data_IF_495295004722
#
_entry.id   IF_495295004722
#
_cell.length_a   1.000
_cell.length_b   1.000
_cell.length_c   1.000
_cell.angle_alpha   90.00
_cell.angle_beta   90.00
_cell.angle_gamma   90.00
#
_symmetry.space_group_name_H-M   'P 1'
#
loop_
_entity.id
_entity.type
_entity.pdbx_description
1 polymer ?
#
# COMPACT_ATOMS: atom_id res chain seq x y z
N UNK A 1 -2.03 15.98 -80.66
CA UNK A 1 -0.75 15.46 -80.13
C UNK A 1 -0.01 16.33 -78.49
N UNK A 2 0.07 17.30 -78.83
CA UNK A 2 0.61 18.32 -77.39
C UNK A 2 -0.09 17.34 -76.50
N UNK A 3 -1.53 17.47 -76.57
CA UNK A 3 -2.73 17.72 -75.30
C UNK A 3 -2.48 15.87 -74.65
N UNK A 4 -2.63 15.13 -75.29
CA UNK A 4 -2.27 13.73 -75.15
C UNK A 4 -0.85 13.24 -74.07
N UNK A 5 0.15 14.20 -74.49
CA UNK A 5 1.67 14.19 -73.69
C UNK A 5 1.96 14.59 -72.13
N UNK A 6 0.89 16.05 -72.55
CA UNK A 6 0.96 16.50 -70.70
C UNK A 6 0.28 15.61 -69.82
N UNK A 7 -1.22 14.83 -70.30
CA UNK A 7 -1.79 14.34 -69.80
C UNK A 7 -1.14 12.88 -68.99
N UNK A 8 -0.78 11.98 -70.13
CA UNK A 8 0.44 11.29 -69.61
C UNK A 8 1.67 11.61 -68.78
N UNK A 9 2.36 12.81 -69.07
CA UNK A 9 3.34 13.10 -67.93
C UNK A 9 2.52 13.81 -66.36
N UNK A 10 1.76 14.26 -66.46
CA UNK A 10 1.00 14.54 -65.16
C UNK A 10 0.28 13.16 -64.48
N UNK A 11 -0.14 11.83 -64.85
CA UNK A 11 -0.26 10.48 -64.65
C UNK A 11 0.77 9.81 -63.75
N UNK A 12 2.36 10.25 -64.42
CA UNK A 12 3.14 9.39 -64.67
C UNK A 12 3.65 10.02 -62.95
N UNK A 13 3.76 11.77 -63.05
CA UNK A 13 3.95 12.36 -61.79
C UNK A 13 3.39 12.20 -60.52
N UNK A 14 1.70 11.61 -60.84
CA UNK A 14 0.91 11.78 -59.64
C UNK A 14 1.44 9.67 -59.07
N UNK A 15 1.74 9.36 -60.21
CA UNK A 15 2.19 7.92 -59.91
C UNK A 15 2.95 7.78 -59.06
N UNK A 16 4.54 8.60 -59.09
CA UNK A 16 5.50 8.53 -58.81
C UNK A 16 5.28 9.34 -57.13
N UNK A 17 4.56 10.27 -57.01
CA UNK A 17 3.95 10.83 -55.62
C UNK A 17 3.49 9.84 -54.70
N UNK A 18 2.37 8.64 -55.22
CA UNK A 18 1.63 7.42 -54.95
C UNK A 18 2.95 6.68 -54.38
N UNK A 19 3.65 6.42 -54.83
CA UNK A 19 5.04 5.34 -55.05
C UNK A 19 5.67 6.16 -53.76
N UNK A 20 5.89 7.33 -53.92
CA UNK A 20 7.26 7.98 -52.57
C UNK A 20 6.22 7.69 -51.46
N UNK A 21 4.86 7.88 -51.29
CA UNK A 21 3.97 7.92 -50.16
C UNK A 21 3.77 6.81 -49.50
N UNK A 22 3.65 5.89 -50.19
CA UNK A 22 3.91 4.24 -50.00
C UNK A 22 5.20 3.90 -49.51
N UNK A 23 6.53 4.30 -49.93
CA UNK A 23 7.46 4.22 -49.53
C UNK A 23 7.96 4.72 -48.45
N UNK A 24 7.40 6.07 -48.36
CA UNK A 24 7.17 6.85 -46.87
C UNK A 24 6.87 6.26 -45.65
N UNK A 25 5.58 5.58 -45.57
CA UNK A 25 5.06 4.93 -44.91
C UNK A 25 4.86 3.45 -44.55
N UNK A 26 5.74 2.57 -45.70
CA UNK A 26 6.45 1.36 -45.48
C UNK A 26 7.60 1.54 -44.08
N UNK A 27 7.58 2.26 -43.30
CA UNK A 27 8.79 2.16 -42.39
C UNK A 27 8.37 0.77 -41.55
N UNK A 28 9.69 0.02 -42.00
CA UNK A 28 9.56 -0.95 -41.20
C UNK A 28 9.54 -0.67 -39.50
N UNK A 29 8.12 -1.39 -39.04
CA UNK A 29 7.94 -2.01 -37.95
C UNK A 29 8.81 -2.54 -37.17
N UNK A 30 9.75 -1.72 -36.18
CA UNK A 30 10.75 -2.34 -35.26
C UNK A 30 9.79 -3.64 -34.86
N UNK A 31 10.60 -5.30 -35.12
CA UNK A 31 10.10 -5.95 -34.40
C UNK A 31 11.08 -6.18 -33.01
N UNK A 32 10.19 -5.77 -32.06
CA UNK A 32 10.46 -6.08 -30.76
C UNK A 32 11.53 -6.68 -30.22
N UNK A 33 11.65 -7.84 -31.06
CA UNK A 33 12.64 -8.66 -31.09
C UNK A 33 14.25 -8.46 -31.29
N UNK A 34 13.67 -7.57 -32.66
CA UNK A 34 15.19 -7.23 -33.15
C UNK A 34 15.21 -5.89 -32.60
N UNK A 35 14.79 -5.55 -31.73
CA UNK A 35 15.42 -4.05 -31.21
C UNK A 35 16.11 -4.61 -29.48
N UNK A 36 15.39 -5.96 -28.95
CA UNK A 36 16.22 -6.17 -27.81
C UNK A 36 16.80 -8.13 -28.32
N UNK A 37 17.53 -7.97 -29.49
CA UNK A 37 18.51 -9.20 -29.76
C UNK A 37 19.67 -8.73 -29.73
N UNK A 38 20.39 -9.86 -28.44
CA UNK A 38 21.34 -9.79 -27.96
C UNK A 38 21.35 -8.89 -26.27
N UNK A 39 20.25 -8.02 -25.90
CA UNK A 39 20.09 -7.75 -24.62
C UNK A 39 19.87 -8.44 -23.73
N UNK A 40 20.74 -8.75 -22.49
CA UNK A 40 20.28 -9.59 -21.82
C UNK A 40 19.15 -8.97 -21.22
N UNK A 41 18.08 -9.43 -21.05
CA UNK A 41 16.62 -9.09 -20.77
C UNK A 41 16.69 -9.77 -18.92
N UNK A 42 17.32 -10.29 -18.89
CA UNK A 42 17.08 -10.87 -17.32
C UNK A 42 18.69 -10.31 -16.28
N UNK A 43 19.19 -9.48 -17.09
CA UNK A 43 20.00 -9.06 -16.56
C UNK A 43 19.50 -8.00 -15.11
N UNK A 44 20.23 -8.34 -14.10
CA UNK A 44 19.78 -7.79 -12.86
C UNK A 44 19.12 -6.24 -12.95
N UNK A 45 17.90 -6.27 -12.31
CA UNK A 45 17.27 -5.20 -12.60
C UNK A 45 17.51 -4.55 -10.90
N UNK A 46 18.70 -4.88 -10.28
CA UNK A 46 19.18 -4.09 -9.08
C UNK A 46 19.06 -2.63 -9.19
N UNK A 47 19.67 -2.15 -10.65
CA UNK A 47 19.95 -0.91 -10.81
C UNK A 47 19.20 0.08 -11.24
N UNK A 48 17.88 -0.87 -11.19
CA UNK A 48 16.60 -0.28 -11.98
C UNK A 48 15.32 0.35 -10.58
N UNK A 49 15.55 -0.22 -9.75
CA UNK A 49 14.67 0.03 -8.28
C UNK A 49 15.37 1.41 -7.74
N UNK A 50 14.69 2.22 -7.91
CA UNK A 50 14.88 3.44 -7.18
C UNK A 50 14.88 3.61 -5.85
N UNK A 51 16.08 4.02 -5.05
CA UNK A 51 15.98 4.58 -4.29
C UNK A 51 14.99 4.65 -3.30
N UNK A 52 14.75 4.61 -1.61
CA UNK A 52 13.23 4.54 -0.90
C UNK A 52 12.26 3.94 -1.16
N UNK A 53 12.59 2.71 -2.58
CA UNK A 53 11.02 1.50 -2.26
C UNK A 53 11.61 0.84 -0.99
N UNK A 54 10.04 0.40 -1.12
CA UNK A 54 9.90 -0.43 0.18
C UNK A 54 10.87 -1.98 -0.24
N UNK A 55 11.14 -2.36 -1.45
CA UNK A 55 11.76 -3.89 -2.02
C UNK A 55 13.14 -3.64 -1.75
N UNK A 56 13.28 -1.97 -1.71
CA UNK A 56 15.42 -2.30 -1.80
C UNK A 56 15.24 -2.00 0.10
N UNK A 57 14.50 -1.49 0.96
CA UNK A 57 14.68 -1.41 2.21
C UNK A 57 14.58 -3.08 2.71
N UNK A 58 13.71 -3.86 1.92
CA UNK A 58 13.81 -5.12 2.74
C UNK A 58 15.31 -5.78 1.79
N UNK A 59 15.85 -5.74 1.01
CA UNK A 59 16.51 -6.16 0.60
C UNK A 59 17.98 -5.84 1.39
N UNK A 60 18.12 -4.59 1.33
CA UNK A 60 18.84 -3.47 2.84
C UNK A 60 19.10 -4.64 4.12
N UNK A 61 18.05 -5.33 4.43
CA UNK A 61 17.87 -6.31 5.27
C UNK A 61 17.43 -7.60 5.28
N UNK A 62 18.15 -7.93 4.24
CA UNK A 62 17.46 -9.75 3.62
C UNK A 62 17.44 -10.78 4.46
N UNK A 63 18.60 -10.10 5.51
CA UNK A 63 19.17 -11.53 7.06
C UNK A 63 18.68 -10.97 8.15
N UNK A 64 17.31 -10.05 8.24
CA UNK A 64 17.19 -10.06 9.27
C UNK A 64 15.93 -10.60 9.96
N UNK A 65 16.44 -11.10 11.15
CA UNK A 65 15.61 -12.20 11.88
C UNK A 65 13.73 -11.77 11.84
N UNK A 66 13.02 -12.53 12.01
CA UNK A 66 11.62 -12.00 12.37
C UNK A 66 11.38 -12.92 14.03
N UNK A 67 11.27 -11.80 14.62
CA UNK A 67 11.42 -12.30 16.23
C UNK A 67 9.62 -12.74 16.46
N UNK A 68 9.81 -13.67 17.62
CA UNK A 68 8.57 -14.25 17.88
C UNK A 68 7.55 -13.41 19.09
N UNK A 69 8.24 -12.53 19.49
CA UNK A 69 6.79 -12.27 20.85
C UNK A 69 6.80 -10.71 20.32
N UNK A 70 5.26 -10.18 20.64
CA UNK A 70 5.05 -8.58 20.40
C UNK A 70 5.44 -8.04 21.22
N UNK A 71 5.70 -6.51 20.94
CA UNK A 71 6.18 -5.76 22.08
C UNK A 71 5.11 -4.89 22.06
N UNK A 72 4.66 -4.45 22.96
CA UNK A 72 3.41 -3.30 23.12
C UNK A 72 4.21 -2.17 23.26
N UNK A 73 3.60 -0.93 22.61
CA UNK A 73 4.39 0.19 23.29
C UNK A 73 3.28 0.84 24.11
N UNK A 74 3.72 1.81 25.21
CA UNK A 74 3.09 2.54 25.87
C UNK A 74 3.14 4.13 25.43
N UNK A 75 1.79 4.08 24.79
CA UNK A 75 1.39 5.26 24.19
C UNK A 75 1.69 6.43 25.40
N UNK A 76 1.49 6.53 26.05
CA UNK A 76 1.41 7.92 27.30
C UNK A 76 2.53 7.82 27.74
N UNK A 77 3.65 7.31 27.51
CA UNK A 77 5.16 7.30 27.73
C UNK A 77 5.56 8.05 26.79
N UNK A 78 4.96 9.06 25.94
CA UNK A 78 5.79 9.54 24.65
C UNK A 78 6.72 10.81 25.14
N UNK A 79 8.00 10.70 24.35
CA UNK A 79 8.92 11.30 24.90
C UNK A 79 8.64 13.09 24.08
N UNK A 80 8.28 13.21 23.13
CA UNK A 80 7.79 14.22 22.28
C UNK A 80 6.83 13.91 21.91
N UNK A 81 5.86 15.13 22.19
CA UNK A 81 3.79 15.06 21.37
C UNK A 81 4.01 16.53 21.47
N UNK A 82 3.48 16.68 20.04
CA UNK A 82 2.68 17.87 19.63
C UNK A 82 1.20 17.49 18.86
N UNK A 83 0.17 18.44 18.96
CA UNK A 83 -0.80 18.12 18.36
C UNK A 83 -1.29 16.81 19.13
N UNK A 84 -0.98 16.70 20.26
CA UNK A 84 -1.57 15.12 21.02
C UNK A 84 -2.28 15.51 22.24
N UNK A 85 -3.06 15.07 22.48
CA UNK A 85 -3.81 15.16 23.99
C UNK A 85 -4.79 13.28 24.31
N UNK A 86 -4.51 13.23 25.77
CA UNK A 86 -4.61 12.21 26.49
C UNK A 86 -6.15 12.43 27.01
N UNK A 87 -7.08 11.21 26.58
CA UNK A 87 -8.01 11.52 26.85
C UNK A 87 -8.89 10.32 28.04
N UNK A 88 -9.46 10.68 28.90
CA UNK A 88 -9.71 9.48 30.36
C UNK A 88 -11.02 9.13 29.64
N UNK A 89 -11.42 7.71 29.96
CA UNK A 89 -12.54 7.32 29.69
C UNK A 89 -13.26 7.68 28.38
N UNK A 90 -12.82 7.48 27.29
CA UNK A 90 -12.80 7.67 25.94
C UNK A 90 -13.32 6.32 25.28
N UNK A 91 -14.31 6.50 25.02
CA UNK A 91 -15.68 5.41 23.82
C UNK A 91 -15.37 3.67 24.63
N UNK A 92 -15.45 4.13 26.17
CA UNK A 92 -15.05 2.56 26.48
C UNK A 92 -13.74 2.12 27.07
N UNK A 93 -12.61 2.68 26.47
CA UNK A 93 -11.16 2.97 27.14
C UNK A 93 -10.97 4.07 28.37
N UNK A 94 -10.07 3.48 29.17
CA UNK A 94 -9.58 4.58 30.59
C UNK A 94 -8.62 5.67 29.32
N UNK A 95 -7.96 5.45 28.92
CA UNK A 95 -7.49 6.06 28.17
C UNK A 95 -7.37 5.87 26.95
N UNK A 96 -7.02 7.03 26.29
CA UNK A 96 -6.77 7.07 24.41
C UNK A 96 -5.87 8.15 24.40
N UNK A 97 -5.14 8.23 23.27
CA UNK A 97 -4.21 9.19 22.41
C UNK A 97 -4.87 10.06 21.75
N UNK A 98 -5.50 11.27 21.56
CA UNK A 98 -5.86 11.79 20.77
C UNK A 98 -4.23 12.71 19.64
N UNK A 99 -4.86 12.33 18.20
CA UNK A 99 -3.40 12.66 17.44
C UNK A 99 -4.20 13.62 16.26
N UNK A 100 -3.87 14.92 16.27
CA UNK A 100 -4.03 15.85 15.23
C UNK A 100 -3.82 15.57 13.98
N UNK A 101 -4.46 16.46 13.11
CA UNK A 101 -3.95 16.51 11.68
C UNK A 101 -2.65 16.96 11.26
N UNK A 102 -1.97 17.88 12.38
CA UNK A 102 -0.21 17.85 12.24
C UNK A 102 0.25 17.75 13.14
N UNK A 103 -0.04 16.66 13.64
CA UNK A 103 0.66 16.14 15.21
C UNK A 103 1.52 15.21 14.69
N UNK A 104 2.71 15.41 15.49
CA UNK A 104 3.46 14.78 15.81
C UNK A 104 3.88 14.16 17.26
N UNK A 105 4.25 12.80 17.58
CA UNK A 105 4.28 11.83 18.30
C UNK A 105 5.63 10.86 18.30
N UNK A 106 6.36 10.97 19.43
CA UNK A 106 7.45 9.83 19.16
C UNK A 106 7.91 9.36 20.48
N UNK A 107 7.67 7.70 20.53
CA UNK A 107 7.61 6.95 21.71
C UNK A 107 8.94 6.48 21.61
N UNK A 108 9.53 5.80 22.97
CA UNK A 108 10.53 5.05 22.81
C UNK A 108 10.14 3.62 23.43
N UNK A 109 11.04 2.50 22.11
CA UNK A 109 10.31 1.17 22.59
C UNK A 109 12.19 0.96 22.82
N UNK A 110 11.71 -0.75 23.71
CA UNK A 110 13.17 -1.45 23.67
C UNK A 110 13.23 -2.99 23.07
N UNK A 111 13.49 -2.94 22.18
CA UNK A 111 13.89 -4.21 21.27
C UNK A 111 14.69 -5.14 21.51
N UNK A 112 13.98 -6.18 22.53
CA UNK A 112 14.78 -7.79 22.96
C UNK A 112 16.20 -8.33 21.73
N UNK A 113 15.27 -8.09 20.69
CA UNK A 113 16.01 -8.82 19.46
C UNK A 113 16.05 -7.83 18.23
N UNK A 114 16.91 -7.60 17.45
CA UNK A 114 17.18 -6.92 16.12
C UNK A 114 16.22 -7.82 15.32
N UNK A 115 15.09 -7.14 13.94
CA UNK A 115 14.33 -7.86 13.45
C UNK A 115 13.21 -7.32 13.15
N UNK A 116 12.66 -7.78 11.82
CA UNK A 116 11.25 -7.25 11.24
C UNK A 116 10.31 -7.24 12.60
N UNK A 117 9.47 -6.06 12.51
CA UNK A 117 8.17 -6.20 13.11
C UNK A 117 7.01 -5.33 12.41
N UNK A 118 6.13 -5.94 12.65
CA UNK A 118 4.74 -5.37 11.52
C UNK A 118 4.26 -4.26 12.98
N UNK A 119 3.59 -2.70 12.18
CA UNK A 119 3.25 -2.04 13.32
C UNK A 119 1.82 -2.55 13.35
N UNK A 120 1.46 -2.78 14.42
CA UNK A 120 -0.47 -2.90 14.74
C UNK A 120 -0.61 -1.83 15.37
N UNK A 121 -1.75 -1.28 15.19
CA UNK A 121 -2.56 -0.22 15.53
C UNK A 121 -4.16 -0.85 16.40
N UNK A 122 -4.50 0.09 17.27
CA UNK A 122 -5.72 0.12 17.26
C UNK A 122 -6.38 1.60 17.82
N UNK A 123 -7.22 2.01 16.46
CA UNK A 123 -7.66 3.34 16.36
C UNK A 123 -9.41 3.81 16.68
N UNK A 124 -9.92 4.89 16.86
CA UNK A 124 -10.70 5.05 16.32
C UNK A 124 -10.79 6.53 15.67
N UNK A 125 -11.60 6.42 14.48
CA UNK A 125 -11.89 8.15 13.84
C UNK A 125 -12.44 9.04 14.61
N UNK A 126 -12.69 9.54 14.65
CA UNK A 126 -12.98 11.68 15.35
C UNK A 126 -14.11 12.27 14.04
N UNK A 127 -14.99 12.76 14.02
CA UNK A 127 -15.87 13.94 13.63
C UNK A 127 -14.70 14.69 13.05
N UNK A 128 -14.80 15.32 11.33
CA UNK A 128 -14.13 15.48 10.49
C UNK A 128 -13.93 15.47 9.10
N UNK A 129 -13.47 16.04 8.52
CA UNK A 129 -13.97 16.24 6.94
C UNK A 129 -14.42 15.18 6.18
N UNK A 130 -13.45 13.67 7.00
CA UNK A 130 -14.27 12.56 6.57
C UNK A 130 -13.26 12.06 4.90
N UNK A 131 -12.45 12.53 5.13
CA UNK A 131 -11.03 11.70 4.01
C UNK A 131 -10.53 10.44 4.72
N UNK A 132 -9.57 10.24 4.38
CA UNK A 132 -8.52 9.40 4.77
C UNK A 132 -7.62 10.24 5.62
N UNK A 133 -7.49 8.85 6.52
CA UNK A 133 -6.51 9.40 7.68
C UNK A 133 -5.43 8.78 7.24
N UNK A 134 -4.02 9.67 7.37
CA UNK A 134 -2.91 9.67 6.82
C UNK A 134 -1.62 10.00 7.55
N UNK A 135 -0.96 9.09 8.38
CA UNK A 135 0.28 9.41 8.92
C UNK A 135 1.94 8.94 8.33
N UNK A 136 2.94 9.45 8.50
CA UNK A 136 4.44 9.19 8.27
C UNK A 136 4.77 8.77 8.99
N UNK A 137 5.48 7.38 9.12
CA UNK A 137 6.12 6.63 10.16
C UNK A 137 7.49 6.62 10.27
N UNK A 138 8.21 7.25 10.95
CA UNK A 138 10.06 7.12 11.39
C UNK A 138 9.90 6.10 12.14
N UNK A 139 11.09 5.48 11.44
CA UNK A 139 11.94 4.79 12.43
C UNK A 139 13.26 5.18 13.41
N UNK A 140 13.57 5.67 14.09
CA UNK A 140 15.09 6.26 14.69
C UNK A 140 15.34 7.97 13.69
N UNK A 141 14.30 8.11 13.72
CA UNK A 141 13.91 9.52 13.13
C UNK A 141 14.38 9.31 11.63
N UNK A 142 14.15 8.54 11.02
CA UNK A 142 14.56 8.18 8.98
C UNK A 142 13.41 7.31 9.27
N UNK A 143 12.65 8.61 7.55
CA UNK A 143 12.20 7.58 6.95
C UNK A 143 12.17 5.85 6.59
N UNK A 144 11.89 5.03 6.77
CA UNK A 144 12.29 3.61 6.30
C UNK A 144 12.09 3.64 5.12
N UNK A 145 11.37 3.76 4.35
CA UNK A 145 10.90 3.35 3.01
C UNK A 145 9.60 4.91 2.31
N UNK A 146 9.77 4.85 1.28
CA UNK A 146 8.82 6.10 0.57
C UNK A 146 7.38 5.86 0.91
N UNK A 147 7.00 4.54 0.80
CA UNK A 147 5.36 4.69 1.37
C UNK A 147 5.15 4.62 2.74
N UNK A 148 6.10 4.34 3.78
CA UNK A 148 6.42 5.03 5.06
C UNK A 148 5.18 6.09 5.64
N UNK A 149 5.84 7.36 4.42
CA UNK A 149 5.73 8.18 4.57
C UNK A 149 4.14 8.87 4.41
N UNK A 150 3.38 8.09 4.11
CA UNK A 150 1.64 8.02 3.62
C UNK A 150 1.14 6.98 4.01
N UNK A 151 1.16 6.38 5.23
CA UNK A 151 0.40 5.47 5.72
C UNK A 151 -1.34 5.66 6.15
N UNK A 152 -2.06 4.97 5.23
CA UNK A 152 -3.27 5.28 4.95
C UNK A 152 -4.64 4.15 6.39
N UNK A 153 -5.03 5.04 7.02
CA UNK A 153 -6.44 4.63 8.20
C UNK A 153 -7.41 4.93 7.68
N UNK A 154 -8.41 3.38 7.38
CA UNK A 154 -9.46 3.99 6.79
C UNK A 154 -10.86 4.04 7.77
N UNK A 155 -11.27 4.72 7.24
CA UNK A 155 -13.19 5.16 7.88
C UNK A 155 -14.03 4.11 8.12
N UNK A 156 -15.13 3.96 8.40
CA UNK A 156 -15.88 2.74 8.32
C UNK A 156 -17.25 3.42 8.07
N UNK A 157 -18.00 3.28 6.82
CA UNK A 157 -19.23 4.31 6.56
C UNK A 157 -20.60 3.16 6.77
N UNK A 158 -21.81 3.19 6.97
CA UNK A 158 -23.05 2.42 7.26
C UNK A 158 -23.85 3.20 6.61
N UNK A 159 -25.02 2.72 5.61
CA UNK A 159 -26.00 3.28 5.10
C UNK A 159 -27.05 4.21 6.26
N UNK A 160 -27.33 5.27 6.10
CA UNK A 160 -28.17 6.02 6.88
C UNK A 160 -29.37 5.51 7.30
N UNK A 161 -30.29 4.99 6.46
CA UNK A 161 -31.44 4.23 6.45
C UNK A 161 -31.59 2.97 5.52
N UNK A 162 -32.44 2.21 5.59
CA UNK A 162 -32.93 1.39 4.66
C UNK A 162 -33.35 1.79 3.24
N UNK A 163 -32.91 1.51 2.14
CA UNK A 163 -33.22 1.65 0.94
C UNK A 163 -34.98 1.80 0.85
N UNK A 164 -34.89 3.42 0.11
CA UNK A 164 -36.11 3.60 -0.23
C UNK A 164 -36.38 2.64 -1.89
N UNK A 165 -37.96 2.24 -1.82
CA UNK A 165 -38.55 2.18 -3.50
C UNK A 165 -38.96 3.76 -4.23
N UNK A 166 -38.34 3.91 -5.08
CA UNK A 166 -39.02 5.14 -5.97
C UNK A 166 -40.79 4.51 -6.55
N UNK A 167 -41.24 5.64 -7.12
CA UNK A 167 -42.68 5.04 -7.92
C UNK A 167 -42.81 4.27 -9.30
N UNK A 168 -40.94 3.81 -9.33
CA UNK A 168 -40.93 2.76 -10.67
C UNK A 168 -40.53 1.43 -10.18
N UNK A 169 -40.23 1.28 -8.80
CA UNK A 169 -40.02 0.66 -8.37
C UNK A 169 -38.48 0.07 -8.08
N UNK A 170 -37.91 1.40 -8.41
CA UNK A 170 -36.16 1.37 -8.10
C UNK A 170 -35.82 1.52 -7.19
N UNK A 171 -34.49 0.50 -6.73
CA UNK A 171 -33.73 1.11 -5.02
C UNK A 171 -33.32 2.35 -5.09
N UNK A 172 -33.65 3.22 -4.73
CA UNK A 172 -32.51 4.15 -4.12
C UNK A 172 -31.86 4.09 -3.28
N UNK A 173 -30.39 4.24 -2.83
CA UNK A 173 -29.38 4.18 -2.65
C UNK A 173 -29.97 5.11 -1.49
N UNK A 174 -29.44 4.56 -0.15
CA UNK A 174 -29.45 5.83 0.88
C UNK A 174 -28.49 6.38 0.74
N UNK A 175 -28.13 7.35 1.97
CA UNK A 175 -27.04 8.37 2.39
C UNK A 175 -26.14 7.79 3.23
N UNK A 176 -24.89 7.86 3.14
CA UNK A 176 -23.72 7.33 4.13
C UNK A 176 -23.62 7.87 5.22
N UNK A 177 -23.21 7.61 6.47
CA UNK A 177 -22.73 7.78 7.69
C UNK A 177 -21.83 7.25 8.03
N UNK A 178 -20.81 8.11 8.82
CA UNK A 178 -19.77 7.28 9.56
C UNK A 178 -20.07 6.59 10.78
N UNK A 179 -19.43 5.58 10.96
CA UNK A 179 -19.38 5.21 12.29
C UNK A 179 -18.11 5.31 12.88
N UNK A 180 -18.52 5.73 14.07
CA UNK A 180 -16.98 5.81 15.04
C UNK A 180 -17.23 4.41 16.20
N UNK A 181 -16.27 4.24 15.76
CA UNK A 181 -16.50 2.58 16.62
C UNK A 181 -14.60 1.88 16.31
N UNK A 182 -13.57 1.75 17.52
CA UNK A 182 -12.72 1.22 17.32
C UNK A 182 -12.55 -0.55 16.29
N UNK A 183 -11.64 0.44 15.92
CA UNK A 183 -10.83 -0.44 14.63
C UNK A 183 -9.49 -0.71 14.83
N UNK A 184 -8.88 -2.31 14.10
CA UNK A 184 -7.47 -2.42 14.09
C UNK A 184 -7.02 -2.40 13.01
N UNK A 185 -5.71 -2.22 12.63
CA UNK A 185 -4.86 -2.60 11.38
C UNK A 185 -3.33 -2.82 11.52
N UNK A 186 -2.98 -3.29 10.51
CA UNK A 186 -1.15 -3.27 10.53
C UNK A 186 -1.65 -1.93 9.56
N UNK A 187 0.24 -1.30 9.44
CA UNK A 187 0.56 -0.48 8.55
C UNK A 187 0.76 -1.26 6.96
N UNK A 188 0.18 -0.62 6.45
CA UNK A 188 0.30 -1.57 4.99
C UNK A 188 0.20 -0.97 3.73
N UNK A 189 0.26 -1.16 2.41
CA UNK A 189 -0.32 -0.89 1.58
C UNK A 189 -1.75 -0.48 1.16
N UNK A 190 -1.98 0.71 0.86
CA UNK A 190 -3.81 1.03 0.90
C UNK A 190 -4.07 0.85 -0.52
N UNK A 191 -2.69 0.36 -1.48
CA UNK A 191 -2.98 1.00 -2.81
C UNK A 191 -2.87 -0.87 -3.00
N UNK A 192 -2.52 -2.01 -2.54
CA UNK A 192 -3.00 -3.04 -2.37
C UNK A 192 -1.68 -3.93 -3.61
N UNK A 193 -0.50 -2.95 -3.70
CA UNK A 193 0.44 -4.28 -4.93
C UNK A 193 1.22 -4.82 -3.38
N UNK A 194 1.25 -4.31 -2.49
CA UNK A 194 2.24 -5.05 -1.37
C UNK A 194 0.97 -5.72 -0.45
N UNK A 195 0.57 -6.98 -0.13
CA UNK A 195 -0.65 -8.18 0.17
C UNK A 195 -0.26 -7.65 1.72
N UNK A 196 0.72 -8.13 2.24
CA UNK A 196 1.51 -8.50 3.69
C UNK A 196 1.60 -7.40 4.18
N UNK A 197 1.34 -7.01 5.82
CA UNK A 197 1.85 -5.48 6.15
C UNK A 197 3.49 -5.35 6.01
N UNK A 198 3.25 -3.68 5.78
CA UNK A 198 4.51 -3.64 6.06
C UNK A 198 5.84 -4.27 6.79
N UNK A 199 6.70 -4.27 7.24
CA UNK A 199 7.67 -4.81 7.93
C UNK A 199 8.88 -3.90 8.27
N UNK A 200 8.61 -3.41 9.25
CA UNK A 200 9.81 -2.30 10.14
C UNK A 200 10.63 -3.28 10.54
N UNK A 201 12.15 -2.19 10.40
CA UNK A 201 12.99 -3.28 11.23
C UNK A 201 13.63 -2.10 12.43
N UNK A 202 13.93 -2.90 13.08
CA UNK A 202 14.62 -2.58 14.56
C UNK A 202 15.83 -3.18 14.83
N UNK A 203 16.79 -2.37 15.57
CA UNK A 203 18.19 -2.61 16.13
C UNK A 203 17.62 -2.93 17.34
N UNK A 204 18.56 -4.11 17.66
CA UNK A 204 18.13 -4.31 19.82
C UNK A 204 18.62 -3.28 20.39
N UNK A 205 18.15 -3.19 20.96
CA UNK A 205 17.65 -1.74 22.10
C UNK A 205 16.72 -1.11 22.59
N UNK A 206 16.96 0.73 22.85
CA UNK A 206 16.44 1.63 22.56
C UNK A 206 16.80 2.05 21.43
N UNK A 207 14.98 2.21 20.75
CA UNK A 207 14.32 2.55 19.26
C UNK A 207 13.07 3.44 19.84
N UNK A 208 13.44 4.73 18.46
CA UNK A 208 12.28 5.60 18.65
C UNK A 208 11.02 5.10 17.44
N UNK A 209 9.84 5.65 17.60
CA UNK A 209 8.98 5.47 16.46
C UNK A 209 8.35 6.83 16.76
N UNK A 210 8.30 7.60 15.27
CA UNK A 210 7.45 8.81 15.64
C UNK A 210 6.44 8.71 14.43
N UNK A 211 5.64 9.40 14.78
CA UNK A 211 3.89 9.44 13.79
C UNK A 211 3.80 10.74 13.85
N UNK A 212 3.59 11.15 12.59
CA UNK A 212 3.03 12.30 12.22
C UNK A 212 1.79 12.59 11.45
N UNK A 213 1.31 13.04 11.75
CA UNK A 213 -0.13 13.56 11.52
C UNK A 213 -0.14 14.08 9.82
N UNK A 214 -0.02 13.72 8.63
CA UNK A 214 -0.73 13.80 7.45
C UNK A 214 -2.01 14.90 6.63
N UNK A 215 -3.22 13.80 7.57
CA UNK A 215 -4.44 14.30 7.21
C UNK A 215 -5.38 13.92 7.86
N UNK A 216 -6.05 14.25 9.10
CA UNK A 216 -7.25 14.43 9.49
C UNK A 216 -6.56 13.23 10.89
N UNK A 217 -7.74 13.96 12.12
CA UNK A 217 -7.28 13.54 13.43
C UNK A 217 -7.58 11.87 13.64
N UNK A 218 -7.00 11.62 14.51
CA UNK A 218 -7.48 9.73 15.17
C UNK A 218 -6.71 9.66 16.33
N UNK A 219 -7.79 9.09 16.94
CA UNK A 219 -7.46 8.40 18.62
C UNK A 219 -7.00 7.12 18.56
N UNK A 220 -6.11 6.97 19.50
CA UNK A 220 -5.40 6.02 19.36
C UNK A 220 -5.13 5.15 21.09
N UNK A 221 -5.71 3.91 20.86
CA UNK A 221 -5.58 2.97 22.10
C UNK A 221 -4.77 1.99 22.02
N UNK A 222 -3.67 1.48 21.02
CA UNK A 222 -3.07 0.84 21.35
C UNK A 222 -1.84 1.02 19.65
N UNK A 223 -0.70 0.58 20.22
CA UNK A 223 0.60 0.46 19.35
C UNK A 223 1.47 -0.72 19.63
N UNK A 224 1.17 -1.65 18.59
CA UNK A 224 1.90 -3.29 19.03
C UNK A 224 3.09 -3.23 17.76
N UNK A 225 4.36 -3.42 18.31
CA UNK A 225 5.25 -3.73 17.60
C UNK A 225 4.87 -5.26 17.05
N UNK A 226 4.40 -6.01 16.24
CA UNK A 226 3.90 -7.25 16.15
C UNK A 226 5.07 -8.36 15.40
N UNK A 227 5.30 -9.39 15.98
CA UNK A 227 5.69 -10.15 15.55
C UNK A 227 5.12 -10.81 13.89
N UNK A 228 6.07 -11.02 12.72
CA UNK A 228 5.51 -11.35 11.71
C UNK A 228 5.20 -13.14 11.67
N UNK A 229 4.20 -13.02 11.66
CA UNK A 229 3.61 -14.83 11.83
C UNK A 229 3.81 -15.29 10.25
N UNK A 230 5.10 -16.28 10.03
CA UNK A 230 5.52 -16.67 9.05
C UNK A 230 4.22 -18.23 8.61
N UNK A 231 3.69 -17.38 7.46
CA UNK A 231 2.79 -18.31 7.15
C UNK A 231 3.22 -19.73 6.81
N UNK A 232 3.34 -20.88 7.39
CA UNK A 232 3.66 -22.22 7.03
C UNK A 232 3.73 -22.29 5.41
N UNK A 233 5.14 -22.69 5.30
CA UNK A 233 4.75 -23.06 3.78
C UNK A 233 4.09 -24.32 3.07
N UNK A 234 3.35 -24.36 2.04
CA UNK A 234 2.59 -25.17 1.31
C UNK A 234 2.84 -26.62 1.62
N UNK A 235 3.98 -26.71 1.72
CA UNK A 235 4.39 -28.37 1.94
C UNK A 235 4.31 -29.10 3.92
N UNK A 236 4.69 -27.89 4.79
CA UNK A 236 4.46 -27.34 6.13
C UNK A 236 2.90 -27.96 6.40
N UNK A 237 2.08 -27.06 5.38
CA UNK A 237 0.78 -26.76 5.61
C UNK A 237 0.18 -28.33 4.74
N UNK A 238 0.33 -28.88 4.19
CA UNK A 238 0.03 -30.68 3.77
C UNK A 238 0.34 -31.18 4.83
N UNK A 239 1.63 -31.35 5.45
CA UNK A 239 2.28 -32.16 6.38
C UNK A 239 1.52 -31.87 7.54
N UNK A 240 0.62 -31.12 8.41
CA UNK A 240 -0.03 -30.82 9.17
C UNK A 240 -1.76 -31.01 9.03
N UNK A 241 -1.90 -31.43 7.52
CA UNK A 241 -3.54 -31.26 7.28
C UNK A 241 -3.61 -32.74 7.95
N UNK A 242 -4.52 -32.63 8.78
CA UNK A 242 -5.52 -34.06 9.46
C UNK A 242 -6.47 -34.54 8.45
N UNK A 243 -5.94 -35.35 7.51
CA UNK A 243 -6.94 -36.31 6.15
C UNK A 243 -6.41 -37.02 5.31
N UNK A 244 -6.74 -37.67 4.67
CA UNK A 244 -6.32 -38.04 3.41
C UNK A 244 -7.36 -37.71 2.56
N UNK A 245 -7.06 -36.60 1.30
CA UNK A 245 -7.60 -36.17 0.59
C UNK A 245 -8.34 -37.27 -0.21
N UNK A 246 -9.74 -36.90 0.31
CA UNK A 246 -10.63 -37.88 -1.12
C UNK A 246 -10.75 -37.05 -1.92
N UNK A 247 -10.82 -38.33 -3.46
CA UNK A 247 -11.13 -38.17 -4.53
C UNK A 247 -11.91 -37.14 -5.21
N UNK A 248 -13.44 -37.74 -4.17
CA UNK A 248 -14.66 -37.33 -4.74
C UNK A 248 -15.01 -35.97 -4.07
N UNK A 249 -13.90 -35.13 -3.36
CA UNK A 249 -14.22 -33.97 -2.91
C UNK A 249 -14.30 -32.81 -3.99
N UNK A 250 -14.99 -32.76 -4.55
CA UNK A 250 -15.03 -31.22 -5.63
C UNK A 250 -14.77 -30.01 -4.89
N UNK A 251 -13.80 -29.53 -4.71
CA UNK A 251 -13.54 -27.91 -4.30
C UNK A 251 -14.06 -26.97 -5.06
N UNK A 252 -15.35 -26.55 -5.47
CA UNK A 252 -15.60 -25.41 -6.01
C UNK A 252 -15.29 -23.85 -5.20
N UNK A 253 -14.39 -23.68 -6.18
CA UNK A 253 -13.52 -21.94 -5.75
C UNK A 253 -14.98 -20.80 -6.31
#
# INVERSE_FOLDING_TARGET
>A
MKGSVKKAIIIIGVLIVLVICVLLNLRPVENFQQKYEGVDLSADVEGAVREGTYTKYLNAHEDAACPAEDIEVDLFAYMEGEGVEVYENYEGEEKALYTDTESTVTWKVNVPEAGFYNLYLEYITVESRGVAIERSVYINGELPFDDAGNIIFTRTWTDASEPKVDNQGNEIRPSQVEVYKWQSTFCKDDMGYIINPYQFYFEAGENTITMEGVNEPMVLKKLTLAAIDDSVTYEEYLANCPGEGNSETNIVY
#
